data_IF_805707274213
#
_entry.id   IF_805707274213
#
_cell.length_a   1.000
_cell.length_b   1.000
_cell.length_c   1.000
_cell.angle_alpha   90.00
_cell.angle_beta   90.00
_cell.angle_gamma   90.00
#
_symmetry.space_group_name_H-M   'P 1'
#
loop_
_entity.id
_entity.type
_entity.pdbx_description
1 polymer ?
#
# COMPACT_ATOMS: atom_id res chain seq x y z
N UNK A 1 3.93 41.69 -4.30
CA UNK A 1 3.16 40.77 -3.89
C UNK A 1 3.94 39.79 -4.14
N UNK A 2 4.81 38.97 -3.24
CA UNK A 2 5.81 37.86 -3.53
C UNK A 2 5.22 36.62 -4.08
N UNK A 3 5.11 35.92 -5.04
CA UNK A 3 4.77 34.69 -5.42
C UNK A 3 5.54 33.91 -4.47
N UNK A 4 4.90 33.31 -3.36
CA UNK A 4 4.88 32.15 -2.19
C UNK A 4 5.56 31.05 -3.24
N UNK A 5 6.43 30.88 -3.84
CA UNK A 5 7.18 29.90 -4.23
C UNK A 5 7.05 28.47 -3.48
N UNK A 6 6.12 27.52 -2.92
CA UNK A 6 5.52 26.79 -3.09
C UNK A 6 6.75 25.35 -2.97
N UNK A 7 7.61 25.43 -1.93
CA UNK A 7 8.57 24.54 -1.92
C UNK A 7 7.55 22.96 -2.14
N UNK A 8 8.04 22.30 -2.87
CA UNK A 8 7.69 20.70 -3.02
C UNK A 8 8.41 19.84 -3.03
N UNK A 9 8.97 19.89 -2.11
CA UNK A 9 10.48 18.46 -1.82
C UNK A 9 10.12 17.81 -2.64
N UNK A 10 8.92 17.01 -2.18
CA UNK A 10 8.31 15.70 -3.45
C UNK A 10 7.82 15.43 -4.71
N UNK A 11 7.69 16.89 -5.00
CA UNK A 11 7.04 17.49 -6.24
C UNK A 11 5.68 17.72 -5.58
N UNK A 12 4.98 18.51 -6.39
CA UNK A 12 3.21 18.69 -6.29
C UNK A 12 2.11 17.55 -7.11
N UNK A 13 2.43 16.37 -6.18
CA UNK A 13 1.57 15.61 -7.13
C UNK A 13 0.01 16.21 -7.03
N UNK A 14 -0.75 15.58 -8.42
CA UNK A 14 -2.25 16.02 -8.45
C UNK A 14 -2.91 15.06 -7.74
N UNK A 15 -2.54 13.66 -7.02
CA UNK A 15 -2.86 12.59 -6.63
C UNK A 15 -1.77 12.51 -5.17
N UNK A 16 -3.04 12.41 -4.04
CA UNK A 16 -1.87 12.44 -3.04
C UNK A 16 -1.63 10.94 -2.47
N UNK A 17 -0.31 10.93 -2.23
CA UNK A 17 0.12 9.28 -1.70
C UNK A 17 -0.70 8.69 -0.84
N UNK A 18 -1.45 7.49 -1.06
CA UNK A 18 -2.67 6.91 -0.54
C UNK A 18 -2.90 5.13 -0.17
N UNK A 19 -2.46 4.59 1.13
CA UNK A 19 -2.76 3.42 1.82
C UNK A 19 -4.46 2.87 0.72
N UNK A 20 -4.18 1.89 0.14
CA UNK A 20 -5.05 1.27 -0.17
C UNK A 20 -5.56 0.10 0.95
N UNK A 21 -6.66 0.85 1.95
CA UNK A 21 -7.23 0.30 3.41
C UNK A 21 -8.06 1.19 3.23
N UNK A 22 -9.19 0.86 3.74
CA UNK A 22 -10.73 1.29 3.86
C UNK A 22 -10.07 2.15 5.12
N UNK A 23 -10.63 3.55 4.71
CA UNK A 23 -10.41 4.86 5.60
C UNK A 23 -10.69 4.98 7.24
N UNK A 24 -11.97 3.71 7.23
CA UNK A 24 -13.02 4.20 8.34
C UNK A 24 -12.95 2.74 9.20
N UNK A 25 -12.50 1.55 9.08
CA UNK A 25 -11.96 0.23 9.57
C UNK A 25 -10.48 -0.15 9.46
N UNK A 26 -10.61 -0.98 10.67
CA UNK A 26 -9.36 -2.11 11.08
C UNK A 26 -9.89 -3.32 9.91
N UNK A 27 -8.40 -2.82 8.78
CA UNK A 27 -8.27 -4.20 7.67
C UNK A 27 -8.19 -5.55 8.57
N UNK A 28 -8.58 -6.71 8.26
CA UNK A 28 -8.27 -7.48 8.52
C UNK A 28 -7.65 -8.90 7.91
N UNK A 29 -6.51 -9.34 8.32
CA UNK A 29 -5.64 -10.30 7.60
C UNK A 29 -5.31 -12.33 8.56
N UNK A 30 -5.75 -13.12 7.26
CA UNK A 30 -5.15 -14.46 7.94
C UNK A 30 -3.89 -14.33 8.03
N UNK A 31 -3.17 -13.85 7.06
CA UNK A 31 -1.33 -13.89 7.08
C UNK A 31 -0.76 -13.56 8.23
N UNK A 32 0.28 -14.60 8.15
CA UNK A 32 1.46 -14.16 9.42
C UNK A 32 2.41 -13.17 8.53
N UNK A 33 2.56 -12.88 7.24
CA UNK A 33 3.06 -12.36 6.75
C UNK A 33 2.55 -11.35 5.35
N UNK A 34 2.05 -10.46 6.14
CA UNK A 34 0.72 -9.74 4.89
C UNK A 34 1.42 -9.08 3.90
N UNK A 35 0.84 -8.81 3.22
CA UNK A 35 0.95 -7.27 2.22
C UNK A 35 0.25 -6.28 2.20
N UNK A 36 1.36 -5.07 2.03
CA UNK A 36 0.32 -3.68 2.15
C UNK A 36 0.56 -3.41 0.51
N UNK A 37 -0.21 -2.65 0.41
CA UNK A 37 -0.93 -1.82 -1.05
C UNK A 37 -0.71 -0.31 -0.71
N UNK A 38 0.04 0.50 -1.52
CA UNK A 38 0.37 2.25 -1.56
C UNK A 38 -0.15 2.73 -3.01
N UNK A 39 -0.67 3.70 -2.87
CA UNK A 39 -0.46 4.69 -4.15
C UNK A 39 0.48 5.49 -3.55
N UNK A 40 2.17 5.48 -4.80
CA UNK A 40 2.77 6.43 -4.80
C UNK A 40 2.76 7.58 -6.30
N UNK A 41 2.46 9.09 -5.97
CA UNK A 41 2.17 9.53 -6.79
C UNK A 41 3.65 9.67 -7.75
N UNK A 42 3.74 10.53 -8.71
CA UNK A 42 4.98 10.90 -9.60
C UNK A 42 5.58 11.71 -8.09
N UNK A 43 6.86 11.79 -7.82
CA UNK A 43 7.67 12.05 -7.06
C UNK A 43 9.04 12.17 -7.15
N UNK A 44 9.99 13.62 -6.49
CA UNK A 44 10.99 13.21 -6.75
C UNK A 44 11.71 12.38 -5.57
N UNK A 45 11.32 12.09 -4.51
CA UNK A 45 11.50 11.32 -3.64
C UNK A 45 12.32 10.10 -3.92
N UNK A 46 13.61 9.80 -3.33
CA UNK A 46 14.30 8.64 -4.26
C UNK A 46 13.93 7.01 -2.71
N UNK A 47 13.66 7.65 -1.97
CA UNK A 47 13.20 6.40 -0.95
C UNK A 47 12.00 7.10 -0.40
N UNK A 48 11.34 5.88 0.42
CA UNK A 48 10.58 6.08 1.54
C UNK A 48 10.95 5.00 2.39
N UNK A 49 9.96 5.07 4.02
CA UNK A 49 10.06 4.45 4.77
C UNK A 49 8.37 3.85 4.91
N UNK A 50 8.74 2.56 5.33
CA UNK A 50 7.96 1.96 5.60
C UNK A 50 8.06 1.13 6.97
N UNK A 51 7.31 1.54 8.37
CA UNK A 51 7.50 1.42 9.68
C UNK A 51 5.97 0.09 10.30
N UNK A 52 5.91 -0.14 10.76
CA UNK A 52 5.77 -1.18 11.76
C UNK A 52 5.29 -1.37 13.25
N UNK A 53 4.18 -0.71 13.94
CA UNK A 53 4.18 -0.69 15.10
C UNK A 53 2.85 -1.84 15.34
N UNK A 54 3.23 -2.13 17.21
CA UNK A 54 2.36 -2.66 17.78
C UNK A 54 1.32 -1.92 18.24
N UNK A 55 0.10 -1.98 18.49
CA UNK A 55 -1.11 -1.39 19.67
C UNK A 55 -1.05 -0.73 20.70
N UNK A 56 0.55 -0.73 21.14
CA UNK A 56 1.48 -0.06 22.35
C UNK A 56 2.62 1.14 21.45
N UNK A 57 1.87 1.29 20.23
CA UNK A 57 3.36 2.69 19.51
C UNK A 57 4.97 1.62 19.62
N UNK A 58 4.90 0.78 19.81
CA UNK A 58 6.39 -0.13 19.78
C UNK A 58 6.83 -0.44 18.55
N UNK A 59 7.90 0.06 18.02
CA UNK A 59 8.07 -0.32 16.81
C UNK A 59 8.72 -1.59 16.81
N UNK A 60 7.97 -2.25 15.92
CA UNK A 60 8.16 -3.67 15.34
C UNK A 60 9.35 -3.93 14.45
N UNK A 61 9.16 -3.01 13.32
CA UNK A 61 9.92 -3.32 11.73
C UNK A 61 9.95 -1.83 11.32
N UNK A 62 11.22 -1.45 10.57
CA UNK A 62 11.49 -0.10 9.88
C UNK A 62 12.29 -1.02 8.74
N UNK A 63 12.11 -0.12 7.46
CA UNK A 63 12.63 -0.29 6.33
C UNK A 63 12.32 0.70 5.47
N UNK A 64 13.65 0.85 4.53
CA UNK A 64 13.37 1.90 3.22
C UNK A 64 13.16 1.27 1.80
N UNK A 65 12.19 2.05 1.72
CA UNK A 65 12.03 1.09 0.08
C UNK A 65 12.37 3.02 -1.19
N UNK A 66 13.09 1.78 -1.78
CA UNK A 66 13.58 2.70 -3.60
C UNK A 66 12.37 2.83 -4.32
N UNK A 67 12.12 4.32 -4.09
CA UNK A 67 10.98 4.94 -4.74
C UNK A 67 10.99 5.51 -6.16
N UNK A 68 12.98 5.26 -6.02
CA UNK A 68 13.21 6.45 -7.11
C UNK A 68 13.12 6.02 -9.00
N UNK A 69 12.17 7.27 -9.02
CA UNK A 69 11.49 6.87 -10.79
C UNK A 69 10.28 6.32 -10.60
N UNK A 70 9.74 5.70 -9.46
CA UNK A 70 8.61 4.68 -9.37
C UNK A 70 7.01 6.01 -9.41
N UNK A 71 5.87 5.58 -9.86
CA UNK A 71 4.49 6.04 -9.61
C UNK A 71 3.83 4.31 -9.84
N UNK A 72 2.70 4.76 -8.83
CA UNK A 72 1.30 3.85 -9.78
C UNK A 72 1.44 3.17 -7.91
N UNK A 73 0.66 2.20 -8.08
CA UNK A 73 0.09 1.32 -6.78
C UNK A 73 1.19 0.38 -6.37
N UNK A 74 2.53 0.41 -5.60
CA UNK A 74 3.60 -0.01 -5.16
C UNK A 74 2.50 -1.74 -3.74
N UNK A 75 3.66 -2.33 -4.23
CA UNK A 75 3.25 -3.69 -3.52
C UNK A 75 4.51 -3.33 -2.33
N UNK A 76 4.30 -4.05 -1.10
CA UNK A 76 4.84 -3.07 0.33
C UNK A 76 5.11 -4.90 0.93
N UNK A 77 6.06 -5.71 0.66
CA UNK A 77 6.28 -7.20 1.02
C UNK A 77 7.14 -7.14 2.25
N UNK A 78 6.02 -7.82 3.34
CA UNK A 78 6.90 -8.11 4.82
C UNK A 78 7.88 -9.03 4.60
N UNK A 79 9.36 -8.66 5.41
CA UNK A 79 10.63 -9.52 5.36
C UNK A 79 9.97 -10.40 6.38
N UNK A 80 9.93 -11.47 5.82
CA UNK A 80 9.54 -12.74 6.27
C UNK A 80 10.75 -13.21 7.08
N UNK A 81 12.32 -12.55 6.98
CA UNK A 81 13.59 -13.21 7.56
C UNK A 81 13.70 -12.30 8.58
N UNK A 82 13.29 -11.39 9.58
CA UNK A 82 13.69 -10.09 10.57
C UNK A 82 12.69 -10.16 11.37
N UNK A 83 11.90 -10.50 11.12
CA UNK A 83 10.35 -10.12 12.20
C UNK A 83 9.67 -11.11 12.58
N UNK A 84 9.38 -11.48 13.79
CA UNK A 84 8.32 -12.22 14.08
C UNK A 84 6.92 -12.00 13.24
N UNK A 85 6.32 -13.51 13.03
CA UNK A 85 4.86 -13.52 12.50
C UNK A 85 3.86 -12.52 13.36
N UNK A 86 3.18 -11.74 12.91
CA UNK A 86 1.98 -11.04 13.43
C UNK A 86 1.39 -12.09 14.86
N UNK A 87 1.19 -11.30 15.68
CA UNK A 87 -0.13 -12.78 16.81
C UNK A 87 -1.02 -12.72 16.16
N UNK A 88 -1.96 -13.53 16.76
CA UNK A 88 -3.61 -13.79 16.35
C UNK A 88 -4.08 -12.51 17.51
N UNK A 89 -5.36 -12.25 16.47
CA UNK A 89 -6.14 -11.28 17.56
C UNK A 89 -5.18 -10.14 18.37
N UNK A 90 -4.18 -9.71 17.54
CA UNK A 90 -3.68 -8.31 17.86
C UNK A 90 -3.49 -7.01 16.40
N UNK A 91 -3.41 -5.97 17.43
CA UNK A 91 -3.62 -4.78 16.18
C UNK A 91 -2.62 -4.40 15.94
N UNK A 92 -2.37 -4.24 14.99
CA UNK A 92 -0.92 -3.24 14.92
C UNK A 92 -1.02 -1.84 13.58
N UNK A 93 -0.54 -1.11 13.43
CA UNK A 93 -0.61 0.40 12.89
C UNK A 93 0.92 -0.04 11.93
N UNK A 94 0.28 0.12 10.63
CA UNK A 94 1.34 0.59 9.80
C UNK A 94 2.15 1.74 8.96
N UNK A 95 2.84 2.25 8.85
CA UNK A 95 3.24 3.56 8.07
C UNK A 95 3.96 3.72 6.65
N UNK A 96 3.86 4.47 5.81
CA UNK A 96 4.56 4.78 4.81
C UNK A 96 4.85 6.15 4.22
N UNK A 97 5.90 6.42 4.36
CA UNK A 97 6.29 7.88 3.92
C UNK A 97 7.20 7.76 3.11
N UNK A 98 6.82 9.07 1.70
CA UNK A 98 7.77 9.54 1.18
C UNK A 98 9.07 10.30 1.75
N UNK A 99 10.10 9.90 1.51
CA UNK A 99 11.57 10.77 2.23
C UNK A 99 11.97 11.68 1.63
N UNK A 100 10.97 13.22 1.43
CA UNK A 100 10.83 14.57 0.28
C UNK A 100 12.18 15.28 1.07
N UNK A 101 13.02 15.75 1.97
CA UNK A 101 14.03 16.07 2.18
C UNK A 101 14.59 15.47 3.27
N UNK A 102 15.58 14.90 3.10
CA UNK A 102 16.60 14.06 4.59
C UNK A 102 17.12 14.76 5.25
N UNK A 103 17.15 16.05 5.00
CA UNK A 103 17.82 16.85 6.12
C UNK A 103 16.60 17.85 6.77
N UNK A 104 15.02 18.07 6.40
CA UNK A 104 14.25 18.26 7.10
C UNK A 104 12.69 17.33 6.36
N UNK A 105 12.62 16.60 7.69
CA UNK A 105 11.44 15.13 7.43
C UNK A 105 10.21 16.11 7.55
N UNK A 106 9.65 17.51 8.02
CA UNK A 106 8.89 18.42 8.24
C UNK A 106 7.74 18.47 6.84
N UNK A 107 8.09 18.10 6.11
CA UNK A 107 7.51 18.50 4.49
C UNK A 107 7.06 16.74 3.82
N UNK A 108 7.11 15.86 4.42
CA UNK A 108 6.99 14.57 4.00
C UNK A 108 5.77 14.05 4.22
N UNK A 109 5.38 13.44 3.03
CA UNK A 109 4.16 12.76 2.61
C UNK A 109 3.77 11.53 3.47
N UNK A 110 3.30 11.29 4.04
CA UNK A 110 3.04 9.69 4.46
C UNK A 110 1.25 9.38 4.92
N UNK A 111 0.87 8.21 4.85
CA UNK A 111 0.06 7.38 5.18
C UNK A 111 0.14 6.61 5.95
N UNK A 112 -0.84 5.98 6.73
CA UNK A 112 -1.10 4.82 7.96
C UNK A 112 -2.22 4.29 7.83
N UNK A 113 -1.80 2.91 8.19
CA UNK A 113 -2.86 1.93 8.43
C UNK A 113 -3.28 1.07 8.96
N UNK A 114 -4.64 0.97 9.54
CA UNK A 114 -4.32 -0.24 10.80
C UNK A 114 -4.58 -1.95 10.14
N UNK A 115 -4.27 -2.86 11.03
CA UNK A 115 -4.44 -4.42 10.00
C UNK A 115 -4.26 -4.97 11.54
N UNK A 116 -5.32 -6.18 11.37
CA UNK A 116 -5.24 -7.22 12.53
C UNK A 116 -4.97 -8.38 12.15
N UNK A 117 -4.63 -9.31 12.88
CA UNK A 117 -4.41 -11.02 12.22
C UNK A 117 -5.50 -11.53 12.72
N UNK A 118 -6.49 -11.69 11.83
CA UNK A 118 -7.27 -13.14 12.23
C UNK A 118 -6.74 -14.51 12.42
N UNK A 119 -7.95 -15.30 13.11
CA UNK A 119 -7.59 -16.70 13.28
C UNK A 119 -8.45 -17.20 11.80
N UNK A 120 -7.57 -18.44 10.65
CA UNK A 120 -8.17 -18.67 9.87
C UNK A 120 -9.31 -19.37 9.95
N UNK A 121 -10.47 -19.33 9.92
CA UNK A 121 -11.84 -20.22 10.20
C UNK A 121 -11.78 -21.52 9.40
N UNK A 122 -11.78 -22.60 9.75
CA UNK A 122 -11.13 -24.03 9.30
C UNK A 122 -12.06 -24.21 7.56
N UNK A 123 -13.44 -23.85 7.59
CA UNK A 123 -14.00 -23.86 6.21
C UNK A 123 -13.51 -23.09 5.67
N UNK A 124 -13.34 -21.82 5.73
CA UNK A 124 -12.59 -20.89 4.83
C UNK A 124 -11.15 -21.59 4.42
N UNK A 125 -10.74 -22.11 5.25
CA UNK A 125 -9.11 -23.19 5.01
C UNK A 125 -9.75 -24.28 4.02
N UNK A 126 -10.86 -24.55 3.98
CA UNK A 126 -10.77 -25.97 3.08
C UNK A 126 -11.40 -25.35 2.00
N UNK A 127 -11.93 -24.34 1.78
CA UNK A 127 -12.53 -23.90 0.86
C UNK A 127 -11.00 -23.34 -0.36
N UNK A 128 -10.26 -22.43 0.46
CA UNK A 128 -8.98 -21.49 -0.30
C UNK A 128 -8.05 -22.83 -0.53
N UNK A 129 -7.92 -24.27 -0.10
CA UNK A 129 -7.42 -25.14 -0.53
C UNK A 129 -7.68 -25.78 -2.15
N UNK A 130 -9.00 -26.12 -2.31
CA UNK A 130 -9.86 -26.27 -3.46
C UNK A 130 -9.70 -25.43 -4.55
N UNK A 131 -9.81 -23.87 -3.84
CA UNK A 131 -10.25 -23.30 -4.88
C UNK A 131 -8.80 -22.49 -5.81
N UNK A 132 -8.92 -22.41 -7.08
CA UNK A 132 -7.87 -21.76 -7.91
C UNK A 132 -7.34 -20.39 -7.21
N UNK A 133 -6.66 -20.08 -7.89
CA UNK A 133 -6.50 -18.49 -7.43
C UNK A 133 -7.83 -17.42 -8.04
N UNK A 134 -7.74 -17.62 -8.94
CA UNK A 134 -9.22 -16.67 -9.91
C UNK A 134 -10.24 -16.82 -8.89
N UNK A 135 -10.43 -17.88 -7.41
CA UNK A 135 -11.76 -17.67 -7.02
C UNK A 135 -11.29 -16.97 -5.74
N UNK A 136 -10.13 -17.21 -4.82
CA UNK A 136 -9.88 -16.91 -4.00
C UNK A 136 -10.62 -15.39 -3.29
N UNK A 137 -10.16 -14.55 -4.14
CA UNK A 137 -10.51 -13.30 -3.70
C UNK A 137 -12.23 -13.02 -3.28
N UNK A 138 -13.07 -13.97 -4.10
CA UNK A 138 -14.38 -13.58 -3.71
C UNK A 138 -14.26 -14.10 -2.15
N UNK A 139 -13.81 -15.26 -1.95
CA UNK A 139 -13.90 -16.20 -0.67
C UNK A 139 -13.31 -14.90 0.62
N UNK A 140 -11.81 -14.83 -0.06
CA UNK A 140 -11.74 -13.67 1.39
C UNK A 140 -12.51 -12.39 1.34
N UNK A 141 -12.92 -12.05 0.42
CA UNK A 141 -13.47 -11.07 0.53
C UNK A 141 -14.98 -11.39 1.42
N UNK A 142 -15.68 -12.05 0.85
CA UNK A 142 -17.00 -12.47 1.42
C UNK A 142 -16.78 -12.78 3.44
N UNK A 143 -15.54 -13.08 3.87
CA UNK A 143 -15.01 -13.72 5.29
C UNK A 143 -14.30 -12.09 5.48
N UNK A 144 -14.47 -10.81 4.65
CA UNK A 144 -13.88 -9.51 5.51
C UNK A 144 -12.46 -9.30 5.58
N UNK A 145 -11.67 -10.25 5.02
CA UNK A 145 -10.08 -10.36 4.99
C UNK A 145 -9.57 -9.63 3.89
N UNK A 146 -9.98 -8.14 4.81
CA UNK A 146 -9.15 -7.11 3.31
C UNK A 146 -7.46 -7.23 3.08
N UNK A 147 -6.84 -7.47 3.15
CA UNK A 147 -5.12 -7.53 2.85
C UNK A 147 -5.25 -8.60 1.55
N UNK A 148 -6.14 -9.91 2.34
CA UNK A 148 -5.85 -11.10 1.58
C UNK A 148 -6.55 -11.15 0.44
N UNK A 149 -7.48 -9.95 0.21
CA UNK A 149 -8.47 -9.99 -0.68
C UNK A 149 -7.48 -9.23 -1.60
N UNK A 150 -7.09 -8.03 -1.25
CA UNK A 150 -6.23 -6.67 -2.08
C UNK A 150 -5.26 -7.43 -2.84
N UNK A 151 -4.42 -8.36 -2.12
CA UNK A 151 -3.65 -9.45 -2.05
C UNK A 151 -3.38 -9.90 -3.31
N UNK A 152 -4.35 -10.61 -3.25
CA UNK A 152 -4.91 -11.86 -4.47
C UNK A 152 -5.30 -11.23 -5.79
N UNK A 153 -6.12 -9.85 -5.93
CA UNK A 153 -6.42 -9.32 -6.91
C UNK A 153 -5.54 -8.32 -7.36
N UNK A 154 -4.33 -8.52 -6.45
CA UNK A 154 -2.97 -7.56 -7.15
C UNK A 154 -2.24 -8.93 -8.06
N UNK A 155 -2.27 -9.35 -7.25
CA UNK A 155 -1.55 -10.77 -8.37
C UNK A 155 -2.02 -11.54 -9.67
N UNK A 156 -3.23 -11.04 -9.58
CA UNK A 156 -4.31 -11.38 -10.71
C UNK A 156 -4.31 -10.68 -11.83
N UNK A 157 -4.50 -9.31 -11.22
CA UNK A 157 -4.50 -8.17 -11.91
C UNK A 157 -2.77 -7.90 -12.85
N UNK A 158 -1.83 -8.27 -12.09
CA UNK A 158 -0.31 -8.60 -12.55
C UNK A 158 -0.21 -9.60 -13.53
N UNK A 159 -0.64 -10.91 -13.64
CA UNK A 159 -0.77 -12.29 -14.05
C UNK A 159 -1.44 -11.83 -15.41
N UNK A 160 -2.54 -11.21 -15.61
CA UNK A 160 -3.54 -10.79 -16.50
C UNK A 160 -3.78 -9.20 -16.96
N UNK A 161 -2.78 -8.47 -17.20
CA UNK A 161 -3.22 -7.29 -17.20
C UNK A 161 -4.35 -6.56 -18.28
N UNK A 162 -4.54 -7.54 -19.13
CA UNK A 162 -5.42 -7.45 -20.20
C UNK A 162 -7.01 -8.20 -19.66
N UNK A 163 -7.23 -8.63 -18.61
CA UNK A 163 -8.50 -9.98 -18.35
C UNK A 163 -9.07 -8.59 -17.41
N UNK A 164 -10.83 -8.08 -18.13
CA UNK A 164 -11.51 -7.07 -18.32
C UNK A 164 -11.80 -7.83 -16.62
N UNK A 165 -12.12 -9.30 -16.68
CA UNK A 165 -12.62 -9.72 -15.08
C UNK A 165 -11.70 -8.98 -14.17
N UNK A 166 -10.95 -9.63 -13.98
CA UNK A 166 -9.52 -9.17 -12.55
C UNK A 166 -9.44 -7.52 -12.47
N UNK A 167 -9.50 -7.06 -13.61
CA UNK A 167 -10.25 -5.43 -14.08
C UNK A 167 -11.55 -4.95 -12.88
N UNK A 168 -12.72 -5.38 -13.19
CA UNK A 168 -13.52 -4.69 -12.77
C UNK A 168 -13.54 -5.38 -11.07
N UNK A 169 -12.70 -6.49 -11.05
CA UNK A 169 -13.31 -6.82 -9.60
C UNK A 169 -12.45 -6.41 -8.35
N UNK A 170 -10.78 -5.77 -8.95
CA UNK A 170 -9.98 -4.87 -8.32
C UNK A 170 -10.87 -3.39 -8.68
N UNK A 171 -11.42 -2.95 -9.28
CA UNK A 171 -11.99 -1.77 -9.01
C UNK A 171 -13.50 -1.25 -8.29
N UNK A 172 -14.27 -2.42 -8.09
CA UNK A 172 -15.47 -2.87 -7.56
C UNK A 172 -14.76 -3.20 -6.13
N UNK A 173 -13.52 -3.61 -5.46
CA UNK A 173 -13.04 -3.86 -4.61
C UNK A 173 -12.45 -2.14 -3.56
N UNK A 174 -11.97 -1.65 -4.73
CA UNK A 174 -11.57 -0.26 -4.20
C UNK A 174 -12.77 0.86 -4.15
N UNK A 175 -13.86 0.64 -4.87
CA UNK A 175 -15.09 1.50 -4.96
C UNK A 175 -15.26 1.35 -3.80
N UNK A 176 -15.81 0.31 -2.82
CA UNK A 176 -16.13 -0.42 -1.58
C UNK A 176 -15.86 0.93 -0.51
N UNK A 177 -14.76 1.20 -0.87
CA UNK A 177 -14.36 2.00 0.02
C UNK A 177 -13.81 3.73 -0.11
N UNK A 178 -14.53 3.60 -1.31
CA UNK A 178 -13.74 4.95 -1.73
C UNK A 178 -12.61 5.20 -2.71
N UNK A 179 -11.51 4.69 -2.75
CA UNK A 179 -10.77 4.22 -3.44
C UNK A 179 -10.65 4.14 -4.98
N UNK A 180 -12.32 4.24 -6.02
CA UNK A 180 -11.62 3.93 -7.17
C UNK A 180 -11.17 4.97 -7.96
N UNK A 181 -11.01 6.29 -7.53
CA UNK A 181 -10.06 7.00 -8.59
C UNK A 181 -8.60 6.58 -8.71
N UNK A 182 -7.97 5.61 -7.97
CA UNK A 182 -6.88 4.41 -7.96
C UNK A 182 -7.44 3.28 -8.32
N UNK A 183 -8.39 3.09 -8.88
CA UNK A 183 -8.59 1.69 -9.28
C UNK A 183 -7.41 1.68 -11.21
N UNK A 184 -7.79 2.63 -11.67
CA UNK A 184 -6.91 2.94 -13.14
C UNK A 184 -5.17 2.86 -12.64
N UNK A 185 -4.94 3.06 -11.52
CA UNK A 185 -3.31 3.52 -11.38
C UNK A 185 -2.70 1.94 -11.80
N UNK A 186 -1.36 1.76 -12.11
CA UNK A 186 -0.63 0.89 -12.63
C UNK A 186 0.33 0.15 -11.59
N UNK A 187 -0.36 -1.19 -11.62
CA UNK A 187 0.29 -2.42 -10.38
C UNK A 187 2.40 -2.31 -10.56
N UNK A 188 2.86 -0.98 -10.05
CA UNK A 188 4.38 -0.79 -10.15
C UNK A 188 4.35 0.09 -11.53
N UNK A 189 4.89 1.36 -11.91
CA UNK A 189 5.44 1.41 -13.05
C UNK A 189 7.10 2.04 -12.69
N UNK A 190 7.82 1.73 -13.40
CA UNK A 190 8.98 2.32 -13.36
C UNK A 190 9.19 3.53 -14.49
N UNK A 191 9.17 5.19 -13.94
CA UNK A 191 9.47 6.15 -15.08
C UNK A 191 10.64 6.25 -14.81
N UNK A 192 12.11 6.06 -15.89
CA UNK A 192 13.62 6.74 -15.84
C UNK A 192 13.62 7.97 -15.94
N UNK A 193 12.49 8.88 -16.41
CA UNK A 193 12.59 10.38 -16.41
C UNK A 193 11.17 10.63 -15.44
N UNK A 194 12.34 11.24 -14.36
CA UNK A 194 11.03 11.73 -12.85
C UNK A 194 10.99 13.48 -13.65
N UNK A 195 9.75 13.84 -13.01
CA UNK A 195 9.81 15.11 -13.14
C UNK A 195 10.87 15.98 -13.03
N UNK A 196 11.28 17.19 -13.75
CA UNK A 196 12.84 17.62 -13.31
C UNK A 196 12.68 18.64 -11.76
N UNK A 197 13.74 17.97 -10.98
CA UNK A 197 13.52 18.54 -9.80
C UNK A 197 14.21 19.84 -9.77
N UNK A 198 13.49 21.25 -9.73
CA UNK A 198 13.82 22.20 -9.37
C UNK A 198 14.85 22.28 -8.10
N UNK A 199 15.95 22.68 -8.55
CA UNK A 199 17.22 22.67 -7.48
C UNK A 199 16.88 23.34 -6.05
N UNK A 200 17.46 22.92 -4.72
CA UNK A 200 16.90 23.08 -3.71
C UNK A 200 17.30 24.67 -3.61
N UNK A 201 18.21 25.53 -4.18
CA UNK A 201 18.62 26.92 -4.49
C UNK A 201 17.46 27.90 -4.49
N UNK A 202 16.16 27.14 -5.25
CA UNK A 202 14.94 28.25 -5.23
C UNK A 202 13.87 28.07 -3.96
N UNK A 203 14.41 27.50 -3.15
CA UNK A 203 13.46 27.29 -1.79
C UNK A 203 14.48 28.35 -0.49
#
# INVERSE_FOLDING_TARGET
MSRQVRCCPCGCPEKPVTALVPAATLGQTTAAYPTFFVYVPPTFAQNAEFVLFDEDDNLLYETTVNVAGRSGIIKLDFPVENIPPLELSKNYIWEFGLVCNPDDRSGDLSVMGWIERVEMDPSLKNQLEQAPLEARAPIFAGAGLWYDTLAVLAELRKKGPENSIFASQWAELLESVGLETYSPEPLERYNPNPPEQIGWGGC
#
